data_IF_847411264107
#
_entry.id   IF_847411264107
#
_cell.length_a   1.000
_cell.length_b   1.000
_cell.length_c   1.000
_cell.angle_alpha   90.00
_cell.angle_beta   90.00
_cell.angle_gamma   90.00
#
_symmetry.space_group_name_H-M   'P 1'
#
loop_
_entity.id
_entity.type
_entity.pdbx_description
1 polymer ?
#
# COMPACT_ATOMS: atom_id res chain seq x y z
N UNK A 1 -23.22 -5.96 24.49
CA UNK A 1 -22.66 -5.85 23.27
C UNK A 1 -22.52 -5.26 22.02
N UNK A 2 -24.12 -6.24 21.68
CA UNK A 2 -24.64 -5.49 19.86
C UNK A 2 -24.82 -4.27 19.97
N UNK A 3 -25.37 -3.67 20.99
CA UNK A 3 -25.49 -1.90 20.80
C UNK A 3 -24.05 -1.26 20.35
N UNK A 4 -23.05 -1.16 20.75
CA UNK A 4 -21.95 -0.77 20.90
C UNK A 4 -21.05 -0.67 19.45
N UNK A 5 -21.64 -1.69 17.97
CA UNK A 5 -21.24 -1.60 17.09
C UNK A 5 -22.23 -1.07 16.05
N UNK A 6 -23.38 -0.51 15.90
CA UNK A 6 -24.40 0.21 15.27
C UNK A 6 -24.42 2.26 15.38
N UNK A 7 -23.55 2.33 15.70
CA UNK A 7 -23.25 3.71 14.70
C UNK A 7 -21.80 3.56 13.51
N UNK A 8 -21.20 2.01 13.18
CA UNK A 8 -20.82 2.37 12.41
C UNK A 8 -21.63 2.01 10.45
N UNK A 9 -22.91 1.44 10.92
CA UNK A 9 -24.08 1.03 9.56
C UNK A 9 -24.85 2.30 9.74
N UNK A 10 -24.31 3.59 9.54
CA UNK A 10 -24.76 4.72 9.55
C UNK A 10 -24.32 5.25 7.51
N UNK A 11 -24.04 4.52 6.85
CA UNK A 11 -24.16 4.84 5.56
C UNK A 11 -23.51 5.78 5.55
N UNK A 12 -22.05 5.94 5.79
CA UNK A 12 -21.21 6.83 4.97
C UNK A 12 -20.71 6.56 3.30
N UNK A 13 -21.20 5.01 2.86
CA UNK A 13 -21.34 4.98 1.39
C UNK A 13 -22.59 5.41 0.80
N UNK A 14 -22.85 7.11 0.92
CA UNK A 14 -23.71 7.25 -0.16
C UNK A 14 -22.49 7.43 -1.79
N UNK A 15 -22.33 6.23 -2.08
CA UNK A 15 -22.10 5.59 -3.41
C UNK A 15 -22.97 6.53 -4.24
N UNK A 16 -22.76 7.75 -4.72
CA UNK A 16 -22.77 7.62 -6.58
C UNK A 16 -23.60 6.56 -6.70
N UNK A 17 -25.02 6.89 -7.36
CA UNK A 17 -25.91 5.73 -7.77
C UNK A 17 -25.41 4.71 -8.29
N UNK A 18 -26.08 3.41 -8.75
CA UNK A 18 -25.44 2.21 -8.93
C UNK A 18 -25.41 2.11 -10.21
N UNK A 19 -25.85 3.20 -11.30
CA UNK A 19 -25.68 3.04 -12.51
C UNK A 19 -24.27 3.96 -13.25
N UNK A 20 -23.40 4.64 -12.17
CA UNK A 20 -22.28 5.31 -12.47
C UNK A 20 -20.72 4.21 -12.68
N UNK A 21 -20.31 4.51 -13.72
CA UNK A 21 -19.10 3.91 -13.69
C UNK A 21 -18.05 4.14 -13.07
N UNK A 22 -17.09 3.04 -13.27
CA UNK A 22 -15.84 3.26 -11.86
C UNK A 22 -15.46 4.51 -12.37
N UNK A 23 -15.45 5.69 -11.16
CA UNK A 23 -15.38 6.85 -11.42
C UNK A 23 -13.31 6.95 -11.39
N UNK A 24 -13.20 7.86 -12.26
CA UNK A 24 -11.85 7.77 -13.05
C UNK A 24 -11.55 9.54 -12.64
N UNK A 25 -12.59 9.87 -12.03
CA UNK A 25 -12.17 11.31 -11.94
C UNK A 25 -10.98 11.79 -10.69
N UNK A 26 -10.33 12.65 -10.75
CA UNK A 26 -9.20 12.73 -10.08
C UNK A 26 -9.57 13.58 -8.27
N UNK A 27 -8.63 13.18 -7.33
CA UNK A 27 -9.29 13.52 -5.65
C UNK A 27 -8.56 14.68 -5.99
N UNK A 28 -9.04 16.19 -5.35
CA UNK A 28 -8.14 16.72 -4.91
C UNK A 28 -7.67 16.10 -3.16
N UNK A 29 -6.62 16.48 -3.43
CA UNK A 29 -5.64 16.40 -1.63
C UNK A 29 -5.61 17.62 -1.17
N UNK A 30 -6.01 18.34 -1.36
CA UNK A 30 -6.12 19.64 -0.57
C UNK A 30 -6.23 19.59 0.84
N UNK A 31 -6.85 18.49 1.26
CA UNK A 31 -7.12 18.33 2.66
C UNK A 31 -5.72 17.68 3.51
N UNK A 32 -5.50 16.55 2.54
CA UNK A 32 -3.95 16.14 3.06
C UNK A 32 -2.99 16.90 3.15
N UNK A 33 -2.53 17.84 2.02
CA UNK A 33 -2.03 19.24 2.41
C UNK A 33 -2.00 20.04 3.49
N UNK A 34 -3.04 20.29 3.93
CA UNK A 34 -3.53 21.47 4.81
C UNK A 34 -3.47 20.53 6.21
N UNK A 35 -3.31 19.46 6.57
CA UNK A 35 -3.38 18.18 7.56
C UNK A 35 -2.05 18.48 8.05
N UNK A 36 -0.81 18.04 6.59
CA UNK A 36 0.11 18.15 7.00
C UNK A 36 0.98 19.71 7.04
N UNK A 37 0.58 20.84 6.38
CA UNK A 37 0.71 21.66 6.95
C UNK A 37 0.73 22.25 8.40
N UNK A 38 -0.22 22.56 8.67
CA UNK A 38 -0.72 22.27 10.27
C UNK A 38 -0.10 21.59 11.15
N UNK A 39 0.38 20.27 10.60
CA UNK A 39 1.32 19.59 11.29
C UNK A 39 2.65 19.96 11.62
N UNK A 40 3.48 20.44 10.75
CA UNK A 40 4.67 20.68 10.12
C UNK A 40 4.62 22.11 11.41
N UNK A 41 3.91 23.33 11.33
CA UNK A 41 3.84 24.45 11.73
C UNK A 41 3.44 24.36 13.33
N UNK A 42 2.79 23.17 13.84
CA UNK A 42 3.00 22.48 15.32
C UNK A 42 4.12 21.97 15.65
N UNK A 43 4.73 21.52 14.91
CA UNK A 43 6.09 20.49 15.13
C UNK A 43 7.57 21.71 15.09
N UNK A 44 7.79 22.04 16.72
CA UNK A 44 8.56 23.36 15.92
C UNK A 44 10.06 22.78 15.45
N UNK A 45 10.71 21.71 15.71
CA UNK A 45 11.74 21.30 14.99
C UNK A 45 11.84 20.19 13.62
N UNK A 46 10.11 19.97 13.29
CA UNK A 46 10.31 19.56 11.85
C UNK A 46 10.05 20.78 11.01
N UNK A 47 9.41 22.34 11.41
CA UNK A 47 9.27 22.95 10.93
C UNK A 47 10.66 24.09 10.29
N UNK A 48 11.50 23.59 11.74
CA UNK A 48 13.36 23.88 11.47
C UNK A 48 14.14 23.54 10.17
N UNK A 49 13.40 22.36 9.75
CA UNK A 49 13.37 21.65 8.84
C UNK A 49 13.53 22.65 7.01
N UNK A 50 12.60 22.73 7.33
CA UNK A 50 11.48 23.70 6.05
C UNK A 50 12.69 23.66 4.86
N UNK A 51 13.56 24.79 5.12
CA UNK A 51 14.41 25.03 3.89
C UNK A 51 15.70 23.94 3.65
N UNK A 52 15.72 22.87 4.71
CA UNK A 52 16.95 21.85 4.51
C UNK A 52 16.97 21.10 3.55
N UNK A 53 17.86 20.51 2.67
CA UNK A 53 18.03 19.56 1.71
C UNK A 53 18.43 18.30 2.71
N UNK A 54 17.69 17.43 2.06
CA UNK A 54 18.30 15.80 2.59
C UNK A 54 19.46 15.21 2.00
N UNK A 55 20.52 14.54 2.65
CA UNK A 55 21.31 13.47 1.75
C UNK A 55 20.14 12.40 0.67
N UNK A 56 20.85 12.73 -0.31
CA UNK A 56 19.77 11.85 -1.26
C UNK A 56 20.01 10.27 -1.28
N UNK A 57 18.98 10.14 -0.22
CA UNK A 57 18.17 8.76 0.22
C UNK A 57 17.30 8.14 -0.61
N UNK A 58 17.17 7.12 -0.63
CA UNK A 58 15.99 5.76 -1.38
C UNK A 58 14.91 5.50 -0.14
N UNK A 59 13.87 5.62 -0.33
CA UNK A 59 13.62 5.22 1.02
C UNK A 59 11.85 4.54 -0.33
N UNK A 60 11.83 3.70 0.09
CA UNK A 60 10.53 2.10 -0.41
C UNK A 60 9.19 2.11 0.65
N UNK A 61 8.68 2.68 -0.04
CA UNK A 61 7.45 2.96 0.99
C UNK A 61 5.78 1.90 0.49
N UNK A 62 5.12 1.15 1.21
CA UNK A 62 4.53 0.12 0.73
C UNK A 62 3.00 0.61 0.69
N UNK A 63 2.45 0.42 -0.25
CA UNK A 63 1.12 0.46 -0.19
C UNK A 63 -0.08 0.74 0.94
N UNK A 64 -0.54 -1.01 0.72
CA UNK A 64 -1.88 -1.45 1.05
C UNK A 64 -1.44 -1.31 3.04
N UNK A 65 -2.17 -0.92 3.70
CA UNK A 65 -1.83 -0.67 5.50
C UNK A 65 -0.63 0.13 5.60
N UNK A 66 0.22 0.82 4.95
CA UNK A 66 1.19 1.54 5.19
C UNK A 66 0.50 2.97 5.03
N UNK A 67 0.49 3.15 3.44
CA UNK A 67 -0.43 4.05 2.90
C UNK A 67 -1.52 4.83 2.51
N UNK A 68 -2.00 3.43 2.27
CA UNK A 68 -4.09 3.40 2.50
C UNK A 68 -3.98 3.05 4.15
N UNK A 69 -5.19 3.31 4.04
CA UNK A 69 -6.65 2.32 5.33
C UNK A 69 -7.09 1.45 4.82
N UNK A 70 -7.24 0.56 4.76
CA UNK A 70 -8.34 -0.18 4.37
C UNK A 70 -9.50 -0.59 5.32
N UNK A 71 -10.88 -0.45 5.24
CA UNK A 71 -11.91 -0.65 5.79
C UNK A 71 -12.35 -1.70 6.34
N UNK A 72 -11.17 -2.81 5.54
CA UNK A 72 -12.09 -4.09 5.62
C UNK A 72 -11.22 -5.46 4.92
N UNK A 73 -9.57 -5.09 5.13
CA UNK A 73 -8.63 -6.29 5.57
C UNK A 73 -8.06 -7.25 6.30
N UNK A 74 -8.43 -8.29 6.14
CA UNK A 74 -7.30 -9.29 7.33
C UNK A 74 -5.74 -9.19 6.17
N UNK A 75 -5.16 -8.56 7.03
CA UNK A 75 -3.39 -8.85 6.25
C UNK A 75 -3.06 -9.85 6.24
N UNK A 76 -3.76 -11.20 6.93
CA UNK A 76 -3.19 -12.17 7.36
C UNK A 76 -3.28 -13.50 5.92
N UNK A 77 -4.77 -12.70 5.21
CA UNK A 77 -4.81 -13.55 3.63
C UNK A 77 -4.21 -13.55 2.64
N UNK A 78 -3.01 -12.80 2.42
CA UNK A 78 -2.04 -13.22 2.06
C UNK A 78 -0.78 -13.62 2.41
N UNK A 79 -0.39 -14.28 3.48
CA UNK A 79 0.11 -15.07 4.19
C UNK A 79 -0.91 -16.65 4.40
N UNK A 80 -2.02 -17.01 3.82
CA UNK A 80 -2.63 -18.06 3.86
C UNK A 80 -0.90 -19.10 3.62
N UNK A 81 -0.65 -20.20 3.98
CA UNK A 81 0.41 -20.87 3.15
C UNK A 81 1.47 -20.87 2.63
N UNK A 82 1.97 -21.30 1.78
CA UNK A 82 3.35 -20.88 1.39
C UNK A 82 3.61 -19.78 0.30
N UNK A 83 2.41 -18.91 0.69
CA UNK A 83 2.68 -17.81 -0.05
C UNK A 83 2.32 -17.98 -1.78
N UNK A 84 2.80 -17.10 -2.75
CA UNK A 84 2.72 -16.85 -3.89
C UNK A 84 3.18 -18.53 -4.85
N UNK A 85 4.00 -19.72 -3.80
CA UNK A 85 4.37 -20.74 -4.09
C UNK A 85 3.32 -21.27 -4.36
N UNK A 86 1.91 -21.42 -3.24
CA UNK A 86 1.22 -22.46 -3.16
C UNK A 86 0.25 -22.49 -4.09
N UNK A 87 0.34 -23.65 -4.95
CA UNK A 87 -0.50 -23.33 -6.46
C UNK A 87 -1.81 -23.82 -6.24
N UNK A 88 -2.34 -23.99 -4.55
CA UNK A 88 -3.40 -23.91 -3.78
C UNK A 88 -4.41 -22.51 -3.71
N UNK A 89 -3.46 -21.46 -3.02
CA UNK A 89 -3.71 -20.17 -3.12
C UNK A 89 -4.36 -19.45 -4.83
N UNK A 90 -5.45 -20.02 -4.78
CA UNK A 90 -6.13 -19.82 -5.74
C UNK A 90 -7.04 -18.61 -5.11
N UNK A 91 -7.66 -17.19 -6.08
CA UNK A 91 -8.26 -16.36 -5.94
C UNK A 91 -8.95 -17.35 -5.19
N UNK A 92 -9.53 -16.77 -3.77
CA UNK A 92 -10.99 -16.89 -2.86
C UNK A 92 -12.27 -16.83 -3.87
N UNK A 93 -12.21 -15.89 -4.80
CA UNK A 93 -13.52 -15.52 -5.91
C UNK A 93 -12.84 -15.37 -6.89
N UNK A 94 -13.18 -16.23 -7.77
CA UNK A 94 -12.61 -16.04 -9.36
C UNK A 94 -13.92 -14.71 -10.08
N UNK A 95 -14.13 -13.87 -9.90
CA UNK A 95 -14.97 -13.02 -10.61
C UNK A 95 -15.72 -13.44 -12.04
N UNK A 96 -14.52 -13.62 -12.29
CA UNK A 96 -14.19 -13.68 -14.19
C UNK A 96 -15.13 -14.88 -14.20
N UNK A 97 -15.60 -16.18 -13.95
CA UNK A 97 -16.05 -17.00 -13.71
C UNK A 97 -17.34 -17.30 -12.96
N UNK A 98 -17.66 -16.34 -12.24
CA UNK A 98 -19.13 -16.35 -11.33
C UNK A 98 -19.90 -16.07 -12.19
N UNK A 99 -21.15 -16.76 -12.21
CA UNK A 99 -21.99 -16.96 -13.08
C UNK A 99 -22.69 -15.53 -13.26
N UNK A 100 -23.15 -14.98 -13.96
CA UNK A 100 -23.40 -13.18 -14.44
C UNK A 100 -25.01 -13.08 -15.18
N UNK A 101 -25.94 -12.64 -14.29
CA UNK A 101 -26.91 -12.54 -14.49
C UNK A 101 -26.95 -11.62 -15.80
N UNK A 102 -28.15 -11.39 -17.46
CA UNK A 102 -27.76 -11.32 -18.21
C UNK A 102 -27.99 -9.45 -18.46
N UNK A 103 -28.31 -8.94 -17.09
CA UNK A 103 -27.77 -7.24 -16.40
C UNK A 103 -26.64 -7.24 -16.19
N UNK A 104 -25.88 -8.42 -15.87
CA UNK A 104 -24.17 -8.54 -14.96
C UNK A 104 -23.71 -7.88 -16.85
N UNK A 105 -24.06 -8.85 -17.61
CA UNK A 105 -23.34 -9.16 -19.24
C UNK A 105 -23.35 -7.83 -19.92
N UNK A 106 -24.63 -7.64 -19.57
CA UNK A 106 -24.80 -6.00 -20.53
C UNK A 106 -24.00 -5.00 -19.68
N UNK A 107 -23.76 -4.92 -18.34
CA UNK A 107 -22.61 -4.10 -17.38
C UNK A 107 -21.44 -4.73 -17.83
N UNK A 108 -20.84 -5.47 -17.88
CA UNK A 108 -19.97 -6.13 -18.67
C UNK A 108 -18.95 -5.02 -19.94
N UNK A 109 -20.11 -5.45 -20.77
CA UNK A 109 -19.95 -4.71 -22.18
C UNK A 109 -19.55 -3.29 -21.64
N UNK A 110 -20.63 -2.46 -20.85
CA UNK A 110 -20.26 -1.15 -20.55
C UNK A 110 -18.90 -1.09 -19.36
N UNK A 111 -18.17 -1.84 -19.69
CA UNK A 111 -16.52 -1.34 -18.54
C UNK A 111 -16.97 -1.52 -17.12
N UNK A 112 -18.20 -2.50 -16.43
CA UNK A 112 -18.07 -3.16 -15.37
C UNK A 112 -17.06 -4.02 -15.33
N UNK A 113 -16.84 -3.80 -13.48
CA UNK A 113 -15.93 -4.86 -13.22
C UNK A 113 -16.38 -6.43 -13.29
N UNK A 114 -16.00 -7.43 -12.78
CA UNK A 114 -16.21 -9.19 -13.10
C UNK A 114 -17.03 -8.96 -11.63
N UNK A 115 -17.13 -8.64 -10.38
CA UNK A 115 -17.89 -8.14 -9.42
C UNK A 115 -18.69 -7.37 -9.54
N UNK A 116 -19.16 -6.49 -10.13
CA UNK A 116 -20.37 -5.55 -10.08
C UNK A 116 -21.56 -6.34 -11.19
N UNK A 117 -20.54 -7.92 -12.27
CA UNK A 117 -21.27 -7.93 -13.33
C UNK A 117 -21.80 -9.26 -12.83
N UNK A 118 -21.44 -10.35 -11.27
CA UNK A 118 -21.72 -11.46 -10.72
C UNK A 118 -22.75 -11.24 -10.44
N UNK A 119 -23.64 -12.78 -9.97
CA UNK A 119 -25.02 -12.66 -9.40
C UNK A 119 -24.78 -12.54 -7.66
N UNK A 120 -25.23 -11.46 -7.38
CA UNK A 120 -25.43 -11.00 -6.21
C UNK A 120 -26.51 -12.33 -5.22
N UNK A 121 -27.08 -12.94 -5.80
CA UNK A 121 -28.18 -13.86 -5.67
C UNK A 121 -27.98 -15.17 -5.23
N UNK A 122 -26.90 -15.61 -6.53
CA UNK A 122 -25.69 -16.58 -6.24
C UNK A 122 -24.34 -16.55 -5.33
N UNK A 123 -24.42 -15.23 -5.25
CA UNK A 123 -23.22 -15.55 -4.61
C UNK A 123 -23.16 -13.70 -3.10
N UNK A 124 -23.70 -14.51 -1.94
CA UNK A 124 -24.34 -13.36 -1.55
C UNK A 124 -23.51 -12.35 -0.94
N UNK A 125 -21.71 -13.00 -0.33
CA UNK A 125 -21.03 -12.62 -0.03
C UNK A 125 -21.11 -11.21 -1.04
N UNK A 126 -21.20 -11.38 -2.18
CA UNK A 126 -21.08 -9.97 -2.64
C UNK A 126 -21.77 -8.61 -2.71
N UNK A 127 -23.10 -9.00 -1.54
CA UNK A 127 -23.79 -7.79 -0.81
C UNK A 127 -22.91 -7.20 -0.05
N UNK A 128 -21.63 -8.13 0.39
CA UNK A 128 -21.09 -7.25 1.63
C UNK A 128 -20.71 -5.76 1.18
N UNK A 129 -20.62 -4.63 1.58
CA UNK A 129 -19.73 -3.15 1.15
C UNK A 129 -19.00 -3.59 0.30
N UNK A 130 -18.69 -2.89 -0.95
CA UNK A 130 -17.91 -2.74 -1.55
C UNK A 130 -15.77 -1.92 -0.55
N UNK A 131 -14.57 -2.82 -1.48
CA UNK A 131 -13.62 -2.36 -0.42
C UNK A 131 -13.72 -0.84 -0.57
N UNK A 132 -13.29 0.15 1.00
CA UNK A 132 -13.27 1.08 1.11
C UNK A 132 -12.17 1.39 1.38
N UNK A 133 -10.85 2.86 0.33
CA UNK A 133 -9.59 2.51 0.84
C UNK A 133 -9.78 4.24 1.09
N UNK A 134 -8.64 4.70 2.34
CA UNK A 134 -8.77 5.93 1.81
C UNK A 134 -6.74 6.48 2.57
N UNK A 135 -6.08 7.35 2.17
CA UNK A 135 -4.78 7.42 2.45
C UNK A 135 -4.70 7.60 3.97
N UNK A 136 -3.96 7.07 4.90
CA UNK A 136 -3.50 7.89 6.37
C UNK A 136 -3.46 9.38 5.88
N UNK A 137 -4.15 10.11 6.83
CA UNK A 137 -4.03 11.19 6.74
C UNK A 137 -2.60 12.44 7.00
N UNK A 138 -2.47 13.33 6.00
CA UNK A 138 -1.26 13.88 5.98
C UNK A 138 -0.18 13.39 5.37
N UNK A 139 0.11 12.03 5.28
CA UNK A 139 0.81 10.99 4.80
C UNK A 139 1.20 11.31 3.51
N UNK A 140 0.62 11.60 1.98
CA UNK A 140 0.76 11.71 0.99
C UNK A 140 1.72 13.41 0.57
N UNK A 141 1.09 14.25 1.55
CA UNK A 141 1.65 15.34 1.26
C UNK A 141 2.97 15.50 2.00
N UNK A 142 2.83 15.04 3.16
CA UNK A 142 4.42 14.74 3.83
C UNK A 142 5.39 14.32 3.18
N UNK A 143 5.08 13.26 2.48
CA UNK A 143 6.46 12.48 1.36
C UNK A 143 6.70 12.77 0.31
N UNK A 144 5.33 13.80 0.05
CA UNK A 144 5.52 15.09 -1.17
C UNK A 144 6.38 16.22 -1.04
N UNK A 145 6.60 16.31 0.75
CA UNK A 145 7.21 17.72 1.07
C UNK A 145 9.10 16.72 1.34
N UNK A 146 9.09 15.44 1.79
CA UNK A 146 10.58 14.84 1.60
C UNK A 146 10.96 14.81 0.13
N UNK A 147 9.92 14.41 -0.57
CA UNK A 147 10.91 14.09 -2.56
C UNK A 147 10.98 15.83 -2.34
N UNK A 148 10.69 16.37 -1.92
CA UNK A 148 10.91 18.42 -2.94
C UNK A 148 12.12 18.25 -1.98
N UNK A 149 12.43 18.21 -0.94
CA UNK A 149 13.81 18.08 -0.40
C UNK A 149 15.29 17.02 -0.84
N UNK A 150 14.71 15.91 -1.78
CA UNK A 150 16.04 15.40 -2.20
C UNK A 150 15.94 14.01 -1.88
N UNK A 151 14.91 13.30 -0.98
CA UNK A 151 14.79 12.11 -1.17
C UNK A 151 14.11 11.39 -2.48
N UNK A 152 14.73 10.13 -2.67
CA UNK A 152 14.05 9.37 -3.33
C UNK A 152 13.19 8.70 -3.17
N UNK A 153 12.13 8.66 -3.69
CA UNK A 153 10.48 7.89 -2.94
C UNK A 153 10.12 7.24 -3.99
N UNK A 154 10.34 5.80 -3.75
CA UNK A 154 9.53 4.81 -4.61
C UNK A 154 8.42 3.71 -3.63
N UNK A 155 7.76 3.48 -4.70
CA UNK A 155 6.38 2.78 -4.27
C UNK A 155 6.73 1.68 -4.53
N UNK A 156 6.47 0.58 -3.93
CA UNK A 156 6.78 -1.09 -4.07
C UNK A 156 5.73 -1.82 -3.32
N UNK A 157 4.67 -2.43 -4.06
CA UNK A 157 3.14 -3.22 -3.72
C UNK A 157 3.03 -4.47 -4.31
N UNK A 158 2.68 -5.05 -3.61
CA UNK A 158 1.93 -6.51 -4.04
C UNK A 158 0.82 -6.33 -4.61
N UNK A 159 0.34 -4.98 -5.16
CA UNK A 159 -1.09 -4.67 -5.70
C UNK A 159 -0.58 -4.81 -7.15
N UNK A 160 -1.44 -5.18 -7.86
CA UNK A 160 -1.60 -5.51 -9.12
C UNK A 160 -1.20 -4.32 -9.80
N UNK A 161 -0.43 -4.17 -10.87
CA UNK A 161 -0.57 -2.84 -11.90
C UNK A 161 -1.38 -2.32 -12.33
N UNK A 162 -2.72 -2.82 -12.69
CA UNK A 162 -4.14 -2.29 -12.90
C UNK A 162 -4.61 -1.28 -11.93
N UNK A 163 -4.41 -1.84 -10.78
CA UNK A 163 -5.12 -1.10 -9.42
C UNK A 163 -4.32 -0.34 -9.16
N UNK A 164 -3.09 -0.36 -9.64
CA UNK A 164 -1.52 0.86 -8.84
C UNK A 164 -2.60 2.21 -10.34
N UNK A 165 -2.65 1.67 -11.67
CA UNK A 165 -3.06 2.52 -12.30
C UNK A 165 -4.43 3.31 -12.27
N UNK A 166 -5.65 2.45 -11.36
CA UNK A 166 -6.26 3.33 -10.98
C UNK A 166 -6.35 3.99 -9.61
N UNK A 167 -4.96 4.04 -9.05
CA UNK A 167 -4.95 4.92 -7.77
C UNK A 167 -4.18 6.08 -7.84
N UNK A 168 -3.49 5.54 -9.43
CA UNK A 168 -2.23 7.02 -9.99
C UNK A 168 -3.41 7.89 -10.81
N UNK A 169 -4.55 7.39 -11.58
CA UNK A 169 -5.57 8.24 -11.94
C UNK A 169 -6.90 8.60 -10.76
N UNK A 170 -6.83 7.87 -9.79
CA UNK A 170 -7.68 8.33 -8.79
C UNK A 170 -7.01 9.88 -7.85
N UNK A 171 -5.91 9.87 -7.69
CA UNK A 171 -4.96 10.52 -6.91
C UNK A 171 -3.71 10.92 -7.49
N UNK A 172 -3.81 11.83 -8.16
CA UNK A 172 -2.74 12.81 -9.00
C UNK A 172 -1.48 13.01 -8.13
N UNK A 173 -1.54 12.91 -7.03
CA UNK A 173 -0.30 13.27 -5.97
C UNK A 173 0.50 12.31 -5.95
N UNK A 174 0.18 10.72 -6.24
CA UNK A 174 0.82 9.40 -6.30
C UNK A 174 1.58 9.92 -7.23
N UNK A 175 1.27 10.25 -8.31
CA UNK A 175 2.52 10.88 -9.59
C UNK A 175 3.36 11.52 -9.46
N UNK A 176 2.47 12.47 -8.59
CA UNK A 176 4.00 13.63 -8.31
C UNK A 176 4.86 13.31 -7.26
N UNK A 177 4.64 12.34 -5.89
CA UNK A 177 5.80 11.97 -4.85
C UNK A 177 6.24 10.79 -5.81
N UNK A 178 5.53 9.66 -6.60
CA UNK A 178 6.78 8.33 -6.79
C UNK A 178 7.12 8.84 -8.09
N UNK A 179 6.64 9.70 -9.03
CA UNK A 179 7.00 9.48 -10.77
C UNK A 179 6.53 8.31 -11.38
N UNK A 180 7.76 7.71 -12.12
CA UNK A 180 8.10 6.64 -12.35
C UNK A 180 8.72 5.28 -11.46
N UNK A 181 8.99 5.96 -10.86
CA UNK A 181 9.47 5.11 -9.55
C UNK A 181 8.10 3.74 -8.33
N UNK A 182 7.75 3.60 -9.16
CA UNK A 182 6.34 2.65 -8.98
C UNK A 182 6.78 0.86 -9.57
N UNK A 183 7.04 0.30 -8.56
CA UNK A 183 6.85 -1.31 -8.62
C UNK A 183 5.54 -1.71 -7.94
N UNK A 184 4.82 -2.61 -9.12
CA UNK A 184 3.78 -3.25 -8.61
C UNK A 184 4.24 -5.19 -8.45
N UNK A 185 3.21 -5.57 -7.82
CA UNK A 185 3.47 -7.39 -7.60
C UNK A 185 3.59 -7.82 -9.23
N UNK A 186 3.22 -7.19 -10.58
CA UNK A 186 3.19 -7.42 -11.65
C UNK A 186 5.17 -7.31 -12.00
N UNK A 187 5.58 -6.50 -11.71
CA UNK A 187 7.14 -6.46 -11.98
C UNK A 187 8.22 -6.99 -11.16
N UNK A 188 7.38 -7.48 -10.16
CA UNK A 188 8.41 -8.44 -9.27
C UNK A 188 8.02 -9.86 -9.20
N UNK A 189 6.91 -10.35 -10.10
CA UNK A 189 6.18 -11.42 -10.00
C UNK A 189 7.94 -11.59 -11.97
N UNK A 190 7.84 -10.89 -12.75
CA UNK A 190 8.55 -10.96 -14.27
C UNK A 190 10.26 -10.90 -13.57
N UNK A 191 10.62 -10.18 -12.55
CA UNK A 191 11.60 -10.11 -12.26
C UNK A 191 12.24 -11.61 -11.91
N UNK A 192 11.30 -12.17 -10.34
CA UNK A 192 11.90 -13.80 -10.10
C UNK A 192 11.74 -14.63 -11.04
N UNK A 193 10.84 -15.02 -12.00
CA UNK A 193 10.28 -15.77 -13.16
C UNK A 193 11.45 -15.71 -14.05
N UNK A 194 11.84 -14.59 -14.17
CA UNK A 194 12.99 -14.24 -15.44
C UNK A 194 14.69 -13.68 -15.28
N UNK A 195 14.92 -13.10 -14.05
CA UNK A 195 15.88 -12.51 -14.04
C UNK A 195 16.74 -13.36 -12.68
N UNK A 196 16.01 -13.58 -11.61
CA UNK A 196 16.30 -14.59 -10.13
C UNK A 196 15.35 -15.62 -10.04
N UNK A 197 15.24 -16.50 -10.77
CA UNK A 197 14.43 -17.88 -11.13
C UNK A 197 14.87 -18.64 -9.63
N UNK A 198 16.04 -18.32 -9.34
CA UNK A 198 16.65 -19.25 -8.17
C UNK A 198 17.55 -18.29 -6.84
N UNK A 199 18.37 -18.83 -5.71
CA UNK A 199 18.76 -18.27 -4.91
C UNK A 199 20.20 -17.63 -5.53
N UNK A 200 21.01 -18.27 -5.89
CA UNK A 200 22.38 -18.39 -7.01
C UNK A 200 22.02 -16.94 -8.10
N UNK A 201 21.15 -16.53 -8.69
CA UNK A 201 21.38 -15.62 -9.11
C UNK A 201 21.10 -14.57 -8.80
N UNK A 202 20.78 -13.90 -7.38
CA UNK A 202 20.66 -12.60 -6.60
C UNK A 202 22.17 -12.43 -5.95
N UNK A 203 22.65 -11.67 -6.39
CA UNK A 203 23.76 -10.99 -6.49
C UNK A 203 23.83 -10.43 -4.72
N UNK A 204 23.52 -10.01 -4.28
CA UNK A 204 22.97 -9.06 -3.13
C UNK A 204 22.98 -10.46 -2.08
N UNK A 205 24.00 -10.34 -0.95
CA UNK A 205 23.56 -11.88 0.41
C UNK A 205 22.60 -11.55 0.63
N UNK A 206 22.29 -10.43 1.36
CA UNK A 206 20.95 -10.54 2.00
C UNK A 206 19.51 -10.35 1.71
N UNK A 207 19.48 -10.17 0.16
CA UNK A 207 18.32 -10.37 -0.66
C UNK A 207 18.48 -11.84 -0.82
N UNK A 208 19.35 -12.69 -1.28
CA UNK A 208 19.36 -13.73 -1.41
C UNK A 208 19.13 -14.62 0.05
N UNK A 209 19.50 -14.56 1.10
CA UNK A 209 18.68 -14.81 2.17
C UNK A 209 17.69 -14.72 2.55
N UNK A 210 16.83 -13.55 2.34
CA UNK A 210 15.54 -12.99 1.96
C UNK A 210 15.20 -13.96 1.07
N UNK A 211 14.83 -14.73 -0.45
CA UNK A 211 14.83 -15.43 -1.16
C UNK A 211 14.61 -16.74 -0.60
N UNK A 212 15.82 -16.76 -0.02
CA UNK A 212 15.80 -18.95 0.58
C UNK A 212 14.86 -18.93 1.54
N UNK A 213 15.18 -18.01 2.35
CA UNK A 213 13.69 -18.47 3.48
C UNK A 213 12.45 -18.20 3.42
N UNK A 214 12.00 -17.27 2.03
CA UNK A 214 10.34 -17.01 1.41
C UNK A 214 10.76 -16.69 -0.27
N UNK A 215 10.88 -17.78 -0.95
CA UNK A 215 11.10 -17.64 -2.71
C UNK A 215 10.05 -17.29 -3.09
N UNK A 216 10.01 -16.05 -4.30
CA UNK A 216 9.09 -15.72 -4.97
C UNK A 216 7.64 -14.45 -3.97
N UNK A 217 8.19 -14.06 -2.93
CA UNK A 217 7.11 -13.54 -1.92
C UNK A 217 7.51 -12.24 -2.25
N UNK A 218 5.96 -11.37 -2.67
CA UNK A 218 5.74 -10.15 -3.03
C UNK A 218 5.54 -9.23 -1.48
N UNK A 219 5.31 -9.71 -0.43
CA UNK A 219 5.75 -8.97 0.72
C UNK A 219 7.30 -9.03 0.64
N UNK A 220 8.53 -9.40 0.51
CA UNK A 220 9.62 -9.38 0.13
C UNK A 220 10.36 -8.22 -0.89
N UNK A 221 10.32 -6.80 -0.33
CA UNK A 221 10.76 -5.64 -1.40
C UNK A 221 12.18 -5.54 -1.08
N UNK A 222 13.33 -6.55 -1.13
CA UNK A 222 14.48 -6.36 -1.39
C UNK A 222 15.34 -5.76 -2.07
N UNK A 223 16.68 -5.00 -1.20
CA UNK A 223 17.29 -4.14 -2.73
C UNK A 223 17.84 -4.40 -3.69
N UNK A 224 18.45 -5.71 -3.96
CA UNK A 224 18.48 -6.21 -4.95
C UNK A 224 16.89 -6.05 -6.31
N UNK A 225 15.67 -6.74 -5.65
CA UNK A 225 14.69 -6.46 -6.09
C UNK A 225 14.54 -5.15 -7.22
N UNK A 226 14.60 -4.09 -5.71
CA UNK A 226 14.65 -2.58 -6.38
C UNK A 226 15.37 -2.22 -7.26
N UNK A 227 16.79 -2.52 -6.90
CA UNK A 227 17.71 -2.21 -7.76
C UNK A 227 17.97 -2.90 -9.38
N UNK A 228 17.34 -3.96 -9.28
CA UNK A 228 17.43 -4.88 -10.68
C UNK A 228 16.02 -4.44 -11.34
N UNK A 229 15.13 -3.56 -10.81
CA UNK A 229 13.64 -3.11 -11.76
C UNK A 229 14.54 -1.68 -12.28
N UNK A 230 15.15 -0.97 -10.99
CA UNK A 230 14.88 0.44 -11.54
C UNK A 230 16.34 1.04 -12.21
N UNK A 231 17.57 0.12 -11.98
CA UNK A 231 18.87 0.33 -11.71
C UNK A 231 19.60 1.05 -11.35
N UNK A 232 18.75 1.76 -10.37
CA UNK A 232 19.07 2.72 -9.03
C UNK A 232 20.40 2.34 -7.89
N UNK A 233 20.67 1.31 -7.63
CA UNK A 233 21.30 0.58 -6.39
C UNK A 233 20.28 0.74 -5.16
N UNK A 234 19.42 -0.06 -5.34
CA UNK A 234 18.31 -0.67 -3.97
C UNK A 234 17.80 0.54 -3.42
N UNK A 235 17.09 0.57 -2.09
CA UNK A 235 17.15 1.21 -1.04
C UNK A 235 17.93 1.57 0.13
N UNK A 236 17.90 2.73 1.02
CA UNK A 236 18.42 3.12 1.95
C UNK A 236 17.36 2.40 3.45
N UNK A 237 16.38 3.07 2.97
CA UNK A 237 15.03 2.91 4.16
C UNK A 237 13.87 2.19 3.57
N UNK A 238 13.00 1.06 4.38
CA UNK A 238 11.54 0.95 3.70
C UNK A 238 11.12 1.15 4.67
N UNK A 239 9.73 1.40 4.59
CA UNK A 239 8.86 1.37 5.17
C UNK A 239 7.31 0.72 4.76
N UNK A 240 6.96 0.10 5.52
CA UNK A 240 6.10 -1.36 5.74
C UNK A 240 5.65 -1.47 6.70
N UNK A 241 4.42 -2.32 6.77
CA UNK A 241 3.51 -3.18 7.42
C UNK A 241 3.65 -4.49 7.83
N UNK A 242 4.24 -5.18 6.85
CA UNK A 242 4.19 -6.81 6.59
C UNK A 242 4.67 -7.42 7.77
N UNK A 243 4.44 -7.89 9.22
CA UNK A 243 5.04 -8.99 9.80
C UNK A 243 5.57 -9.75 9.17
N UNK A 244 5.27 -10.57 7.88
CA UNK A 244 6.37 -11.49 7.54
C UNK A 244 7.48 -10.97 6.75
N UNK A 245 7.59 -9.45 6.21
CA UNK A 245 9.03 -8.61 5.89
C UNK A 245 9.50 -8.36 7.23
N UNK A 246 9.10 -8.29 8.13
CA UNK A 246 9.57 -7.85 9.39
C UNK A 246 10.24 -9.27 9.82
N UNK A 247 9.79 -10.65 10.03
CA UNK A 247 10.14 -12.05 10.17
C UNK A 247 11.21 -12.47 9.45
N UNK A 248 11.23 -11.36 8.46
CA UNK A 248 11.90 -12.60 7.16
C UNK A 248 13.56 -11.99 7.73
N UNK A 249 13.41 -10.62 7.56
CA UNK A 249 14.69 -9.66 7.74
C UNK A 249 15.07 -9.63 9.28
N UNK A 250 14.46 -10.15 10.51
CA UNK A 250 14.87 -9.91 11.74
C UNK A 250 16.27 -10.26 11.92
N UNK A 251 16.60 -11.41 11.37
CA UNK A 251 18.41 -11.85 11.39
C UNK A 251 19.21 -11.34 10.25
N UNK A 252 18.61 -10.27 9.65
CA UNK A 252 19.59 -9.89 8.33
C UNK A 252 20.11 -8.41 8.79
N UNK A 253 20.61 -7.54 8.33
CA UNK A 253 21.35 -5.87 8.30
C UNK A 253 20.12 -5.39 7.66
N UNK A 254 19.19 -6.00 6.80
CA UNK A 254 17.55 -5.06 6.29
C UNK A 254 16.89 -4.87 7.86
N UNK A 255 17.24 -5.57 9.10
CA UNK A 255 16.24 -5.22 10.04
C UNK A 255 16.40 -3.32 10.47
N UNK A 256 17.64 -2.98 10.38
CA UNK A 256 17.95 -1.66 10.16
C UNK A 256 17.72 -0.81 9.65
N UNK A 257 17.22 -0.86 8.49
CA UNK A 257 16.34 -0.44 7.16
C UNK A 257 14.96 -0.36 7.51
N UNK A 258 14.49 -1.49 8.21
CA UNK A 258 12.75 -1.07 8.44
C UNK A 258 11.96 -0.47 8.92
N UNK A 259 11.32 0.66 8.82
CA UNK A 259 10.69 1.25 9.45
C UNK A 259 9.22 0.15 9.50
N UNK A 260 8.63 -0.71 10.61
CA UNK A 260 7.71 -1.62 10.52
C UNK A 260 6.79 -1.08 11.42
N UNK A 261 5.99 -0.35 10.52
CA UNK A 261 4.67 0.21 10.85
C UNK A 261 3.19 -1.07 11.26
N UNK A 262 2.04 -0.30 11.96
CA UNK A 262 1.35 -1.05 12.29
C UNK A 262 -0.14 -0.71 11.51
N UNK A 263 -0.92 -1.84 11.04
CA UNK A 263 -1.72 -1.89 10.06
C UNK A 263 -3.36 -1.44 10.38
N UNK A 264 -3.72 -2.00 12.12
CA UNK A 264 -4.31 -2.09 12.52
C UNK A 264 -4.97 -1.10 13.20
N UNK A 265 -4.95 0.03 12.80
CA UNK A 265 -4.94 1.27 13.30
C UNK A 265 -6.40 2.38 12.89
N UNK A 266 -7.17 2.83 13.47
CA UNK A 266 -7.96 3.73 12.95
C UNK A 266 -7.57 4.77 12.87
N UNK A 267 -8.64 5.92 11.89
CA UNK A 267 -8.43 7.24 11.13
C UNK A 267 -7.75 8.18 11.93
N UNK A 268 -6.48 8.14 12.35
CA UNK A 268 -5.44 8.88 13.29
C UNK A 268 -4.39 9.58 12.15
N UNK A 269 -3.77 10.63 13.15
CA UNK A 269 -2.72 11.00 13.10
C UNK A 269 -1.12 9.75 12.90
N UNK A 270 -1.24 8.94 13.20
CA UNK A 270 -0.66 7.85 12.82
C UNK A 270 0.70 8.16 11.52
N UNK A 271 -0.12 8.37 10.29
CA UNK A 271 0.70 8.68 9.07
C UNK A 271 1.79 9.77 9.47
N UNK A 272 1.53 11.07 9.83
CA UNK A 272 2.20 11.74 10.47
C UNK A 272 3.40 11.43 11.20
N UNK A 273 3.35 10.52 12.30
CA UNK A 273 4.10 10.32 13.23
C UNK A 273 5.39 9.01 12.32
N UNK A 274 4.54 8.23 11.35
CA UNK A 274 5.60 7.67 10.96
C UNK A 274 6.63 8.54 9.89
N UNK A 275 5.82 9.51 9.50
CA UNK A 275 6.73 10.51 8.60
C UNK A 275 7.51 11.17 9.68
N UNK A 276 7.53 11.81 10.77
CA UNK A 276 8.35 12.09 11.32
C UNK A 276 9.36 11.50 12.16
N UNK A 277 8.68 10.24 12.47
CA UNK A 277 9.92 9.10 12.73
C UNK A 277 10.91 8.57 11.71
N UNK A 278 10.64 8.77 10.15
CA UNK A 278 11.31 8.59 8.97
C UNK A 278 12.50 9.68 9.24
N UNK A 279 11.89 10.88 9.42
CA UNK A 279 12.63 12.62 8.98
C UNK A 279 13.79 12.29 10.28
N UNK A 280 13.54 11.90 11.18
CA UNK A 280 14.36 11.40 12.47
C UNK A 280 15.28 10.13 12.20
N UNK A 281 15.01 9.00 11.51
CA UNK A 281 15.97 8.67 10.87
C UNK A 281 16.88 9.18 10.30
N UNK A 282 16.58 9.68 8.95
CA UNK A 282 17.26 10.08 7.70
C UNK A 282 18.39 11.08 8.78
N UNK A 283 17.83 11.70 9.48
CA UNK A 283 18.89 12.84 10.05
C UNK A 283 19.56 12.23 10.95
N UNK A 284 19.27 11.07 11.49
CA UNK A 284 20.35 10.58 12.66
C UNK A 284 21.56 9.51 11.75
N UNK A 285 20.79 9.34 10.33
CA UNK A 285 22.04 8.37 9.73
C UNK A 285 23.46 8.82 9.58
N UNK A 286 23.09 9.63 10.05
CA UNK A 286 25.58 10.19 9.93
C UNK A 286 25.83 9.34 11.20
N UNK A 287 25.15 8.78 12.28
CA UNK A 287 24.90 7.51 12.76
C UNK A 287 24.24 6.50 13.30
N UNK A 288 25.08 5.54 12.58
CA UNK A 288 23.65 4.25 12.77
C UNK A 288 22.88 3.70 13.71
N UNK A 289 21.35 3.66 13.82
CA UNK A 289 20.94 3.49 14.87
C UNK A 289 21.26 2.48 15.97
N UNK A 290 21.85 2.07 17.03
CA UNK A 290 21.89 0.92 17.88
C UNK A 290 20.89 0.11 17.92
N UNK A 291 21.27 -0.98 17.84
CA UNK A 291 20.04 -2.07 17.58
C UNK A 291 19.15 -1.96 18.74
N UNK A 292 18.00 -1.41 19.09
CA UNK A 292 16.66 -1.57 19.83
C UNK A 292 16.75 -3.30 20.79
N UNK A 293 16.54 -3.75 21.41
CA UNK A 293 16.76 -5.11 21.43
C UNK A 293 15.08 -5.75 21.41
N UNK A 294 14.10 -4.56 21.05
CA UNK A 294 13.75 -5.40 20.99
C UNK A 294 12.91 -5.43 19.01
N UNK A 295 12.63 -5.69 17.85
CA UNK A 295 12.13 -5.22 16.63
C UNK A 295 11.12 -5.85 16.92
N UNK A 296 10.23 -4.49 16.58
CA UNK A 296 8.68 -4.64 16.88
C UNK A 296 8.30 -3.41 16.33
N UNK A 297 6.71 -3.33 15.57
CA UNK A 297 6.18 -2.28 15.14
C UNK A 297 6.61 -0.89 15.33
N UNK A 298 6.34 0.06 15.14
CA UNK A 298 6.40 1.74 15.81
C UNK A 298 4.81 1.57 16.16
N UNK A 299 5.32 1.87 17.62
CA UNK A 299 3.96 1.71 18.28
C UNK A 299 3.25 3.15 18.17
N UNK A 300 1.72 3.78 18.02
CA UNK A 300 1.54 4.84 18.24
C UNK A 300 1.36 5.72 19.58
N UNK A 301 1.88 6.84 19.91
CA UNK A 301 2.29 7.25 20.77
C UNK A 301 1.17 8.11 21.50
N UNK A 302 1.08 8.06 22.94
CA UNK A 302 0.06 8.01 23.40
C UNK A 302 -0.82 9.62 22.85
N UNK A 303 -0.14 10.27 22.34
CA UNK A 303 -0.36 11.52 21.45
C UNK A 303 -1.49 11.21 20.10
N UNK A 304 -1.86 9.90 19.80
CA UNK A 304 -2.63 10.04 18.82
C UNK A 304 -3.51 10.22 19.07
N UNK A 305 -4.01 11.39 18.03
CA UNK A 305 -5.44 12.05 18.38
C UNK A 305 -6.16 11.54 16.95
N UNK A 306 -7.60 11.20 17.26
CA UNK A 306 -8.24 11.22 16.31
C UNK A 306 -8.62 12.53 15.53
N UNK A 307 -7.82 12.21 14.40
CA UNK A 307 -8.38 13.48 13.27
C UNK A 307 -9.84 13.82 13.09
N UNK A 308 -10.62 14.78 13.85
CA UNK A 308 -11.74 15.66 13.84
C UNK A 308 -12.19 15.88 12.11
N UNK A 309 -13.39 15.01 11.81
CA UNK A 309 -13.44 15.62 10.23
C UNK A 309 -13.84 17.16 10.03
N UNK A 310 -13.44 17.94 10.10
CA UNK A 310 -14.08 18.95 9.58
C UNK A 310 -15.25 18.88 8.61
N UNK A 311 -16.96 19.41 9.40
CA UNK A 311 -18.23 19.08 8.44
C UNK A 311 -17.81 19.80 6.87
N UNK A 312 -17.22 20.56 6.76
CA UNK A 312 -17.27 21.36 4.96
C UNK A 312 -16.02 20.64 4.33
N UNK A 313 -15.61 19.34 4.85
CA UNK A 313 -14.10 18.93 3.53
C UNK A 313 -13.94 17.46 4.56
N UNK A 314 -14.54 16.34 4.31
CA UNK A 314 -15.04 14.91 4.72
C UNK A 314 -13.80 14.30 4.38
N UNK A 315 -13.43 13.54 4.84
CA UNK A 315 -12.18 12.37 4.42
C UNK A 315 -12.62 11.52 3.20
N UNK A 316 -11.42 11.71 1.87
CA UNK A 316 -11.93 10.98 0.86
C UNK A 316 -11.33 9.67 0.79
N UNK A 317 -12.78 9.06 0.78
CA UNK A 317 -12.86 8.08 1.08
C UNK A 317 -13.39 7.27 -0.71
N UNK A 318 -12.54 6.02 -0.69
CA UNK A 318 -12.74 5.75 -2.27
C UNK A 318 -13.23 4.02 -2.35
N UNK A 319 -14.23 3.47 -3.04
CA UNK A 319 -14.15 2.31 -3.49
C UNK A 319 -13.17 1.93 -4.54
N UNK A 320 -12.76 1.16 -3.94
CA UNK A 320 -11.43 0.52 -4.36
C UNK A 320 -11.76 -0.78 -5.17
N UNK A 321 -12.59 -0.83 -6.86
CA UNK A 321 -13.11 -2.06 -7.41
C UNK A 321 -12.18 -2.77 -7.87
N UNK A 322 -11.20 -2.39 -7.73
CA UNK A 322 -10.01 -3.53 -7.82
C UNK A 322 -9.21 -4.69 -6.97
N UNK A 323 -9.38 -3.91 -5.53
CA UNK A 323 -9.05 -4.65 -4.28
C UNK A 323 -9.30 -6.26 -4.33
N UNK A 324 -10.09 -6.99 -4.60
CA UNK A 324 -11.04 -7.96 -4.24
C UNK A 324 -10.82 -8.91 -5.78
N UNK A 325 -10.72 -7.77 -6.81
CA UNK A 325 -10.61 -8.55 -8.16
C UNK A 325 -9.05 -9.12 -8.62
N UNK A 326 -8.26 -8.31 -8.31
CA UNK A 326 -6.57 -8.68 -8.41
C UNK A 326 -5.91 -9.03 -7.35
N UNK A 327 -6.46 -9.43 -6.39
CA UNK A 327 -5.31 -9.63 -4.71
C UNK A 327 -5.01 -11.25 -5.19
N UNK A 328 -4.73 -12.20 -5.94
CA UNK A 328 -4.10 -12.93 -6.57
C UNK A 328 -3.30 -12.97 -7.54
N UNK A 329 -2.06 -14.06 -7.21
CA UNK A 329 -1.39 -13.99 -8.44
C UNK A 329 -1.46 -14.41 -9.58
N UNK A 330 -2.75 -15.39 -9.79
CA UNK A 330 -3.20 -15.78 -11.37
C UNK A 330 -3.78 -14.78 -11.46
N UNK A 331 -4.79 -13.65 -10.80
CA UNK A 331 -5.26 -12.23 -11.24
C UNK A 331 -3.95 -11.51 -12.28
N UNK A 332 -2.64 -11.49 -11.43
CA UNK A 332 -1.80 -10.36 -11.92
C UNK A 332 -1.47 -10.53 -12.54
N UNK A 333 -1.09 -12.11 -12.78
CA UNK A 333 -0.26 -12.47 -14.72
C UNK A 333 -1.65 -12.55 -15.38
N UNK A 334 -3.12 -12.82 -15.20
CA UNK A 334 -3.49 -13.18 -16.17
C UNK A 334 -4.06 -11.96 -16.40
N UNK A 335 -3.94 -10.78 -16.29
CA UNK A 335 -4.33 -9.28 -16.99
C UNK A 335 -3.39 -9.27 -17.86
N UNK A 336 -2.68 -9.86 -18.50
CA UNK A 336 -1.35 -9.90 -19.69
C UNK A 336 -1.93 -10.51 -20.37
N UNK A 337 -2.91 -11.76 -20.12
CA UNK A 337 -3.75 -12.37 -21.28
C UNK A 337 -5.06 -11.64 -21.96
N UNK A 338 -5.68 -10.42 -21.20
CA UNK A 338 -6.37 -10.24 -21.41
C UNK A 338 -6.16 -8.99 -22.45
N UNK A 339 -5.30 -8.41 -22.41
CA UNK A 339 -4.69 -7.25 -23.18
C UNK A 339 -4.20 -7.28 -24.79
N UNK A 340 -3.86 -8.85 -25.14
CA UNK A 340 -3.48 -9.45 -25.99
C UNK A 340 -5.23 -9.68 -26.74
#
# INVERSE_FOLDING_TARGET
MEKLLNPLRLNPTAIVPPWEWINWQPISLQRDRAIWQNYLNSNSWLSQLENKTFPNCKVVIDLDETLLLNSYSSPEIWEIGQGYQDPEIYPAYQYSQMRKTWRGRLKRLRGRTHYDTANQKAYPFLQNPRHIVMFRPGMLAGLAWLGERGIDLILVTASARKRVHYLLKRFPLLTEVFGNRIISAQDMVEYYLHQAPSANQIKDHISREAFEKRPFSLAIKTPDLVNQILGNGGYDWIVDDSAVLAETVRETPLRDRLLWVRSDLPVSNYGMQILTTLVAKLMKEQKQPSPSQDFKPLEPNSQVKEILSYEDNPWVRLEDPYYWPLCHRGDQLSAVLIEQ
#
